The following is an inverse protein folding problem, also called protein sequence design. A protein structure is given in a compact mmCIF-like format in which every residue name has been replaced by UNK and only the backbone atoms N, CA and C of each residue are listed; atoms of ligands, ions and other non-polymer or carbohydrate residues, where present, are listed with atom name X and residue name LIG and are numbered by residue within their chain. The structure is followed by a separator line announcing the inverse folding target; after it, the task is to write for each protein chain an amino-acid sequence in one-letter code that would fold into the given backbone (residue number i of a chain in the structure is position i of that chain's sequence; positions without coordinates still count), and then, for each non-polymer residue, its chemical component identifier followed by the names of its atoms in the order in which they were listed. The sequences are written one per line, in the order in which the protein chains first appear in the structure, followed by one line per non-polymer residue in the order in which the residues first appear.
data_IF_830732565870
#
_entry.id   IF_830732565870
#
_cell.length_a   1.000
_cell.length_b   1.000
_cell.length_c   1.000
_cell.angle_alpha   90.00
_cell.angle_beta   90.00
_cell.angle_gamma   90.00
#
_symmetry.space_group_name_H-M   'P 1'
#
loop_
_entity.id
_entity.type
_entity.pdbx_description
1 polymer ?
#
# COMPACT_ATOMS: atom_id res chain seq x y z
N UNK A 1 8.19 7.13 20.96
CA UNK A 1 9.10 6.31 20.16
C UNK A 1 9.48 5.28 20.21
N UNK A 2 9.01 4.80 18.81
CA UNK A 2 8.69 3.01 19.17
C UNK A 2 9.98 2.90 18.09
N UNK A 3 11.17 1.41 18.49
CA UNK A 3 12.23 1.45 17.87
C UNK A 3 11.65 -0.43 17.25
N UNK A 4 11.86 -0.78 15.99
CA UNK A 4 11.30 -1.87 15.75
C UNK A 4 12.60 -2.24 14.91
N UNK A 5 12.84 -4.06 15.20
CA UNK A 5 14.22 -4.48 14.27
C UNK A 5 13.49 -5.86 14.16
N UNK A 6 14.14 -6.48 12.67
CA UNK A 6 13.73 -7.70 12.65
C UNK A 6 14.83 -8.59 11.03
N UNK A 7 15.19 -9.70 11.13
CA UNK A 7 16.13 -10.00 10.34
C UNK A 7 15.07 -11.37 10.17
N UNK A 8 15.44 -11.79 8.71
CA UNK A 8 14.71 -13.05 7.93
C UNK A 8 16.19 -13.61 6.74
N UNK A 9 15.95 -14.79 6.93
CA UNK A 9 16.76 -15.66 6.20
C UNK A 9 15.85 -17.10 5.61
N UNK A 10 16.91 -17.31 4.78
CA UNK A 10 16.15 -18.63 3.80
C UNK A 10 17.19 -19.65 3.19
N UNK A 11 16.30 -21.08 3.29
CA UNK A 11 17.83 -21.84 2.87
C UNK A 11 18.23 -21.71 1.27
N UNK A 12 17.67 -20.62 0.86
CA UNK A 12 18.17 -20.53 -0.65
C UNK A 12 19.40 -19.53 -0.62
N UNK A 13 19.89 -18.79 0.56
CA UNK A 13 20.87 -17.99 0.40
C UNK A 13 19.86 -16.52 0.70
N UNK A 14 18.95 -16.44 1.31
CA UNK A 14 18.61 -15.16 1.57
C UNK A 14 18.75 -14.76 2.89
N UNK A 15 19.79 -13.23 3.31
CA UNK A 15 19.80 -12.73 4.40
C UNK A 15 19.71 -11.17 4.64
N UNK A 16 18.47 -11.05 5.11
CA UNK A 16 17.52 -9.63 5.32
C UNK A 16 18.06 -9.29 7.12
N UNK A 17 18.48 -7.90 6.76
CA UNK A 17 17.72 -7.20 8.49
C UNK A 17 17.62 -6.12 8.16
N UNK A 18 16.79 -5.75 8.70
CA UNK A 18 16.13 -4.03 8.84
C UNK A 18 15.82 -3.37 10.37
N UNK A 19 15.34 -2.32 10.37
CA UNK A 19 15.31 -1.37 11.49
C UNK A 19 14.62 -0.39 11.19
N UNK A 20 13.64 0.20 11.92
CA UNK A 20 12.60 1.26 11.65
C UNK A 20 12.33 2.30 13.12
N UNK A 21 11.75 3.49 13.05
CA UNK A 21 11.06 3.85 13.89
C UNK A 21 10.03 4.46 13.98
N UNK A 22 8.76 4.66 14.54
CA UNK A 22 7.89 5.43 14.74
C UNK A 22 8.09 6.42 15.64
N UNK A 23 7.33 7.34 15.29
CA UNK A 23 7.33 8.93 16.35
C UNK A 23 6.13 9.72 16.23
N UNK A 24 5.25 10.11 17.60
CA UNK A 24 4.28 10.84 17.45
C UNK A 24 4.65 12.36 17.23
N UNK A 25 3.85 12.92 16.89
CA UNK A 25 4.71 14.00 16.22
C UNK A 25 3.47 15.49 17.12
N UNK A 26 3.63 15.25 18.76
CA UNK A 26 2.69 16.18 19.62
C UNK A 26 1.17 16.38 19.26
N UNK A 27 0.88 14.69 18.99
CA UNK A 27 -0.64 14.74 18.73
C UNK A 27 -1.37 14.72 17.66
N UNK A 28 -0.56 15.49 16.57
CA UNK A 28 -0.87 15.47 14.86
C UNK A 28 -0.87 14.49 14.16
N UNK A 29 -0.21 13.51 14.50
CA UNK A 29 0.61 13.03 13.16
C UNK A 29 1.29 11.84 14.21
N UNK A 30 1.62 10.69 13.19
CA UNK A 30 2.90 9.86 13.60
C UNK A 30 3.63 10.12 11.55
N UNK A 31 5.37 10.07 12.48
CA UNK A 31 6.35 9.53 11.32
C UNK A 31 7.11 8.66 11.20
N UNK A 32 6.98 7.64 10.55
CA UNK A 32 8.13 6.37 10.71
C UNK A 32 9.05 6.44 9.21
N UNK A 33 9.83 5.64 9.62
CA UNK A 33 11.09 5.31 8.98
C UNK A 33 11.38 4.07 9.09
N UNK A 34 11.85 3.33 7.78
CA UNK A 34 12.20 2.07 8.29
C UNK A 34 13.44 1.99 7.36
N UNK A 35 14.93 0.98 7.16
CA UNK A 35 15.65 0.87 6.82
C UNK A 35 15.58 -0.52 6.29
N UNK A 36 16.35 -1.44 5.65
CA UNK A 36 16.72 -2.94 5.19
C UNK A 36 17.50 -2.97 4.34
N UNK A 37 18.72 -3.58 4.84
CA UNK A 37 19.53 -4.29 3.93
C UNK A 37 19.63 -5.73 3.63
N UNK A 38 19.71 -6.46 2.15
CA UNK A 38 19.84 -7.71 2.10
C UNK A 38 20.89 -8.22 1.15
N UNK A 39 21.06 -9.68 1.47
CA UNK A 39 22.34 -10.30 0.86
C UNK A 39 21.39 -11.29 -0.04
N UNK A 40 21.29 -11.62 -0.99
CA UNK A 40 20.98 -13.11 -1.64
C UNK A 40 21.93 -13.28 -2.93
N UNK A 41 22.48 -14.73 -2.17
CA UNK A 41 23.74 -14.89 -3.65
C UNK A 41 25.02 -13.90 -3.03
N UNK A 42 25.34 -13.54 -4.30
CA UNK A 42 26.31 -12.90 -4.42
C UNK A 42 25.39 -11.01 -4.83
N UNK A 43 24.54 -11.13 -4.96
CA UNK A 43 23.69 -9.86 -4.86
C UNK A 43 23.44 -9.22 -3.47
N UNK A 44 23.80 -7.43 -3.43
CA UNK A 44 23.29 -6.79 -2.11
C UNK A 44 22.26 -5.95 -2.73
N UNK A 45 21.45 -5.34 -1.51
CA UNK A 45 20.88 -4.29 -2.11
C UNK A 45 19.94 -3.68 -0.66
N UNK A 46 19.31 -2.15 -0.75
CA UNK A 46 18.57 -1.56 0.32
C UNK A 46 17.65 -1.20 -0.20
N UNK A 47 16.55 -1.20 0.65
CA UNK A 47 14.96 -0.77 0.82
C UNK A 47 15.22 0.05 1.92
N UNK A 48 14.70 1.30 1.39
CA UNK A 48 14.34 2.69 2.40
C UNK A 48 12.69 3.07 2.53
N UNK A 49 12.09 3.02 3.68
CA UNK A 49 10.71 3.70 3.49
C UNK A 49 10.48 5.12 4.53
N UNK A 50 9.74 6.12 4.15
CA UNK A 50 9.68 6.70 4.81
C UNK A 50 8.03 7.09 4.95
N UNK A 51 7.03 7.41 5.88
CA UNK A 51 5.98 7.45 6.05
C UNK A 51 5.59 8.83 6.74
N UNK A 52 4.40 9.16 7.16
CA UNK A 52 3.76 10.54 7.59
C UNK A 52 2.18 9.96 7.58
N UNK A 53 1.76 10.14 8.64
CA UNK A 53 0.13 10.01 8.64
C UNK A 53 -0.26 10.90 9.74
N UNK A 54 -1.63 11.47 9.93
CA UNK A 54 -1.98 12.43 10.86
C UNK A 54 -3.51 13.27 10.24
N UNK A 55 -3.61 14.06 11.82
CA UNK A 55 -5.06 14.70 11.58
C UNK A 55 -4.12 16.14 11.33
N UNK A 56 -5.16 16.69 10.45
CA UNK A 56 -5.05 18.41 9.78
C UNK A 56 -5.97 18.75 11.24
N UNK A 57 -7.11 18.72 11.23
CA UNK A 57 -8.57 18.65 12.52
C UNK A 57 -9.41 17.62 12.59
N UNK A 58 -10.14 17.35 13.47
CA UNK A 58 -11.33 16.57 13.56
C UNK A 58 -11.99 15.68 12.50
N UNK A 59 -12.01 16.54 11.35
CA UNK A 59 -12.57 15.63 10.42
C UNK A 59 -11.24 15.55 9.04
N UNK A 60 -9.98 16.14 9.22
CA UNK A 60 -9.11 15.77 8.25
C UNK A 60 -8.15 14.78 8.50
N UNK A 61 -7.75 13.80 8.09
CA UNK A 61 -6.64 13.17 8.17
C UNK A 61 -6.11 13.04 6.49
N UNK A 62 -4.82 12.77 7.08
CA UNK A 62 -3.88 12.34 5.85
C UNK A 62 -3.06 11.66 6.30
N UNK A 63 -2.31 10.90 5.10
CA UNK A 63 -1.13 9.83 4.90
C UNK A 63 -0.42 10.01 3.77
N UNK A 64 1.06 9.93 3.95
CA UNK A 64 1.89 9.62 3.05
C UNK A 64 2.62 8.69 2.94
N UNK A 65 3.47 7.99 2.32
CA UNK A 65 4.68 7.26 1.93
C UNK A 65 5.51 6.82 0.90
N UNK A 66 6.53 7.21 0.85
CA UNK A 66 7.67 6.89 0.42
C UNK A 66 8.33 5.90 0.56
N UNK A 67 8.64 4.80 -0.66
CA UNK A 67 9.89 3.73 -0.47
C UNK A 67 10.38 3.76 -1.73
N UNK A 68 11.62 3.44 -1.84
CA UNK A 68 12.69 3.25 -2.73
C UNK A 68 13.68 1.82 -2.54
N UNK A 69 13.71 1.17 -2.91
CA UNK A 69 14.63 -0.12 -3.22
C UNK A 69 15.89 0.62 -4.15
N UNK A 70 17.27 0.22 -3.86
CA UNK A 70 18.69 0.68 -3.88
C UNK A 70 19.06 -0.95 -4.38
N UNK A 71 19.68 -0.84 -5.63
CA UNK A 71 20.32 -1.87 -6.23
C UNK A 71 19.53 -3.19 -6.32
N UNK A 72 20.23 -4.46 -5.91
CA UNK A 72 19.73 -5.45 -5.87
C UNK A 72 18.60 -5.89 -4.63
N UNK A 73 17.94 -5.27 -3.99
CA UNK A 73 16.95 -5.77 -2.73
C UNK A 73 16.23 -6.84 -3.17
N UNK A 74 16.81 -7.97 -2.02
CA UNK A 74 15.57 -8.78 -1.96
C UNK A 74 14.61 -9.42 -0.69
N UNK A 75 13.53 -9.67 -0.71
CA UNK A 75 12.78 -9.64 0.78
C UNK A 75 12.56 -11.40 0.18
N UNK A 76 12.29 -12.35 1.20
CA UNK A 76 11.44 -13.27 1.31
C UNK A 76 10.64 -13.68 0.28
N UNK A 77 9.37 -12.67 -0.30
CA UNK A 77 8.34 -12.80 -1.06
C UNK A 77 8.81 -12.84 -2.27
N UNK A 78 10.28 -12.31 -2.66
CA UNK A 78 11.06 -12.03 -3.94
C UNK A 78 11.32 -13.93 -4.13
N UNK A 79 12.59 -13.86 -3.02
CA UNK A 79 13.10 -15.15 -3.45
C UNK A 79 11.68 -16.19 -3.60
N UNK A 80 10.60 -16.38 -2.74
CA UNK A 80 9.75 -17.05 -3.02
C UNK A 80 9.22 -17.28 -4.08
N UNK A 81 9.35 -16.04 -4.72
CA UNK A 81 8.74 -16.26 -6.38
C UNK A 81 9.23 -16.55 -7.17
N UNK A 82 11.13 -15.94 -7.31
CA UNK A 82 11.94 -16.87 -7.79
C UNK A 82 11.80 -18.56 -7.70
N UNK A 83 11.97 -18.72 -6.63
CA UNK A 83 11.85 -20.38 -6.24
C UNK A 83 10.45 -21.43 -7.27
N UNK A 84 9.55 -20.39 -6.76
CA UNK A 84 8.51 -21.23 -7.59
C UNK A 84 8.46 -20.75 -9.14
N UNK A 85 8.77 -19.66 -9.70
CA UNK A 85 9.29 -19.72 -11.26
C UNK A 85 9.96 -20.93 -11.66
N UNK A 86 11.10 -21.28 -11.00
CA UNK A 86 12.09 -22.46 -11.22
C UNK A 86 11.63 -23.50 -11.20
N UNK A 87 10.28 -23.93 -10.16
CA UNK A 87 10.07 -24.92 -10.23
C UNK A 87 8.73 -25.39 -10.90
N UNK A 88 8.32 -24.52 -11.33
CA UNK A 88 6.79 -24.66 -12.10
C UNK A 88 7.63 -24.82 -13.77
N UNK A 89 8.40 -24.34 -14.51
CA UNK A 89 9.18 -24.23 -15.88
C UNK A 89 8.44 -22.87 -16.22
N UNK A 90 8.14 -22.00 -15.78
CA UNK A 90 7.03 -21.16 -15.74
C UNK A 90 7.86 -20.58 -17.39
N UNK A 91 7.44 -20.13 -18.54
CA UNK A 91 7.91 -19.75 -19.62
C UNK A 91 8.45 -18.13 -19.69
N UNK A 92 9.43 -17.51 -20.03
CA UNK A 92 10.32 -16.17 -19.78
C UNK A 92 9.15 -15.03 -20.23
N UNK A 93 7.92 -15.25 -21.41
CA UNK A 93 6.99 -14.19 -20.85
C UNK A 93 6.01 -14.21 -19.90
N UNK A 94 6.06 -15.46 -19.12
CA UNK A 94 4.86 -15.65 -18.03
C UNK A 94 5.89 -14.89 -16.73
N UNK A 95 7.30 -15.03 -16.64
CA UNK A 95 8.46 -14.89 -15.87
C UNK A 95 8.52 -13.22 -15.85
N UNK A 96 8.41 -12.93 -16.95
CA UNK A 96 8.29 -11.16 -17.25
C UNK A 96 6.76 -10.51 -16.48
N UNK A 97 6.07 -10.91 -16.73
CA UNK A 97 4.49 -10.63 -15.20
C UNK A 97 4.69 -11.01 -13.87
N UNK A 98 5.35 -11.84 -13.70
CA UNK A 98 5.45 -12.18 -12.55
C UNK A 98 6.73 -11.30 -11.96
N UNK A 99 7.62 -11.21 -12.49
CA UNK A 99 8.99 -10.50 -11.87
C UNK A 99 8.38 -8.51 -11.67
N UNK A 100 7.52 -8.61 -12.54
CA UNK A 100 6.58 -6.98 -11.93
C UNK A 100 6.19 -6.91 -10.83
N UNK A 101 5.82 -7.97 -10.32
CA UNK A 101 4.56 -8.43 -9.23
C UNK A 101 5.90 -8.27 -7.61
N UNK A 102 7.01 -8.63 -7.84
CA UNK A 102 7.57 -9.04 -6.58
C UNK A 102 8.30 -7.69 -5.93
N UNK A 103 8.76 -7.04 -6.64
CA UNK A 103 9.32 -5.69 -5.79
C UNK A 103 9.31 -4.11 -6.54
N UNK A 104 8.46 -3.13 -6.36
CA UNK A 104 8.56 -2.01 -7.23
C UNK A 104 10.49 -1.39 -6.59
N UNK A 105 10.53 -0.68 -7.66
CA UNK A 105 11.89 -0.06 -7.25
C UNK A 105 11.42 1.28 -6.41
N UNK A 106 9.93 1.94 -7.31
CA UNK A 106 9.50 3.09 -6.20
C UNK A 106 8.38 2.97 -5.71
N UNK A 107 7.92 3.79 -4.53
CA UNK A 107 6.35 3.95 -4.33
C UNK A 107 6.10 4.85 -3.57
N UNK A 108 5.02 5.83 -4.04
CA UNK A 108 4.85 7.08 -3.61
C UNK A 108 3.08 6.39 -3.58
N UNK A 109 2.75 7.07 -2.08
CA UNK A 109 1.30 7.08 -1.46
C UNK A 109 0.95 8.47 -0.90
N UNK A 110 -0.04 9.11 -1.38
CA UNK A 110 -0.64 10.28 -0.86
C UNK A 110 -1.85 10.05 -0.42
N UNK A 111 -2.97 10.20 0.21
CA UNK A 111 -4.12 10.60 0.58
C UNK A 111 -4.58 10.99 1.58
N UNK A 112 -5.79 11.93 1.43
CA UNK A 112 -6.31 12.71 2.03
C UNK A 112 -7.59 12.00 2.75
N UNK A 113 -8.24 12.38 3.71
CA UNK A 113 -9.41 11.62 3.87
C UNK A 113 -10.74 13.20 4.55
N UNK A 114 -11.33 13.27 3.85
CA UNK A 114 -11.84 14.47 5.01
C UNK A 114 -13.80 13.54 4.93
N UNK A 115 -14.23 14.30 6.36
CA UNK A 115 -15.25 13.51 7.49
C UNK A 115 -16.15 15.09 7.47
N UNK A 116 -16.98 15.43 5.95
CA UNK A 116 -18.05 16.50 6.64
C UNK A 116 -19.28 16.66 7.02
N UNK A 117 -19.92 15.17 7.27
CA UNK A 117 -20.97 15.08 8.33
C UNK A 117 -20.87 13.31 9.09
N UNK A 118 -21.82 13.72 10.34
CA UNK A 118 -22.11 12.49 10.92
C UNK A 118 -22.13 11.33 9.87
N UNK A 119 -21.29 10.17 9.53
CA UNK A 119 -21.52 9.16 8.29
C UNK A 119 -21.39 9.48 7.00
N UNK A 120 -20.50 10.38 6.37
CA UNK A 120 -20.09 11.16 5.42
C UNK A 120 -18.82 11.28 5.00
N UNK A 121 -18.06 10.96 4.51
CA UNK A 121 -16.44 11.61 3.84
C UNK A 121 -16.37 10.85 2.18
N UNK A 122 -15.16 11.42 2.24
CA UNK A 122 -14.62 11.89 0.81
C UNK A 122 -13.35 11.05 1.29
N UNK A 123 -12.67 10.65 0.52
CA UNK A 123 -11.16 10.22 0.50
C UNK A 123 -10.49 10.54 -1.06
N UNK A 124 -9.10 11.19 -1.14
CA UNK A 124 -8.54 11.64 -2.25
C UNK A 124 -7.29 10.86 -2.26
N UNK A 125 -6.55 10.25 -2.89
CA UNK A 125 -5.86 9.28 -2.90
C UNK A 125 -4.86 9.39 -4.16
N UNK A 126 -3.43 9.74 -4.53
CA UNK A 126 -2.28 8.73 -5.33
C UNK A 126 -1.44 8.04 -4.76
N UNK A 127 -1.49 7.53 -5.79
CA UNK A 127 -0.47 5.99 -6.18
C UNK A 127 0.62 6.02 -7.03
N UNK A 128 1.29 6.12 -6.74
CA UNK A 128 2.69 5.84 -7.95
C UNK A 128 3.52 4.55 -7.18
N UNK A 129 3.64 3.90 -8.47
CA UNK A 129 4.16 2.38 -8.28
C UNK A 129 5.21 2.27 -9.65
N UNK A 130 6.90 2.59 -9.38
CA UNK A 130 7.51 2.38 -10.30
C UNK A 130 8.44 0.96 -10.37
N UNK A 131 8.45 0.54 -11.66
CA UNK A 131 9.54 -0.64 -11.86
C UNK A 131 10.45 0.21 -12.68
N UNK A 132 11.59 -1.49 -12.71
CA UNK A 132 12.98 -0.64 -14.23
C UNK A 132 11.79 -0.38 -15.42
N UNK A 133 11.00 -0.83 -15.52
CA UNK A 133 10.43 -0.66 -17.36
C UNK A 133 9.25 0.26 -17.34
N UNK A 134 8.47 0.34 -16.08
CA UNK A 134 7.23 0.57 -16.09
C UNK A 134 7.17 1.24 -15.06
N UNK A 135 5.99 1.99 -14.94
CA UNK A 135 4.97 3.00 -14.21
C UNK A 135 3.92 3.53 -13.99
N UNK A 136 3.66 3.09 -13.10
CA UNK A 136 1.49 3.33 -12.67
C UNK A 136 1.31 4.25 -11.86
N UNK A 137 0.41 5.43 -12.56
CA UNK A 137 0.10 6.64 -11.76
C UNK A 137 -1.67 6.42 -11.55
N UNK A 138 -2.14 6.24 -10.26
CA UNK A 138 -3.48 6.72 -9.67
C UNK A 138 -3.43 7.33 -8.94
N UNK A 139 -4.91 8.08 -9.75
CA UNK A 139 -5.63 8.85 -8.95
C UNK A 139 -6.54 8.26 -8.63
N UNK A 140 -7.18 7.87 -7.09
CA UNK A 140 -8.09 7.83 -7.04
C UNK A 140 -9.28 8.91 -5.97
N UNK A 141 -10.39 8.91 -5.76
CA UNK A 141 -11.63 9.47 -5.50
C UNK A 141 -12.66 8.79 -4.47
N UNK A 142 -12.87 8.14 -3.48
CA UNK A 142 -13.49 7.66 -2.85
C UNK A 142 -14.45 8.20 -1.89
N UNK A 143 -16.01 8.50 -2.39
CA UNK A 143 -17.06 9.24 -1.47
C UNK A 143 -17.81 7.46 -0.65
N UNK A 144 -18.11 7.62 0.46
CA UNK A 144 -18.77 7.21 1.23
C UNK A 144 -20.29 7.98 2.60
N UNK A 145 -21.66 7.09 2.24
CA UNK A 145 -22.11 8.13 3.15
C UNK A 145 -23.63 6.68 3.64
N UNK A 146 -24.29 7.45 5.03
CA UNK A 146 -25.11 6.98 5.26
C UNK A 146 -26.36 7.48 5.39
N UNK A 147 -27.44 7.12 4.21
CA UNK A 147 -28.65 7.97 3.74
C UNK A 147 -29.25 8.00 5.10
N UNK A 148 -29.56 6.89 5.93
CA UNK A 148 -30.28 6.20 6.92
C UNK A 148 -30.03 5.47 8.21
N UNK A 149 -30.55 4.63 8.83
CA UNK A 149 -30.18 3.61 9.69
C UNK A 149 -29.97 2.12 9.29
N UNK A 150 -30.38 2.18 8.29
CA UNK A 150 -30.52 0.56 6.86
C UNK A 150 -29.41 1.24 5.55
N UNK A 151 -29.68 1.96 5.29
CA UNK A 151 -28.90 2.53 3.73
C UNK A 151 -27.26 3.37 3.83
N UNK A 152 -26.57 2.72 3.56
CA UNK A 152 -25.45 3.58 2.83
C UNK A 152 -24.66 3.51 1.64
N UNK A 153 -24.10 4.12 1.16
CA UNK A 153 -23.69 4.39 -0.39
C UNK A 153 -22.17 4.06 -0.11
N UNK A 154 -21.52 4.13 -1.51
CA UNK A 154 -19.95 4.03 -1.47
C UNK A 154 -20.21 4.46 -3.04
N UNK A 155 -19.47 5.07 -3.67
CA UNK A 155 -18.71 5.66 -4.58
C UNK A 155 -17.08 5.64 -4.95
N UNK A 156 -16.64 5.14 -5.72
CA UNK A 156 -15.18 5.32 -6.23
C UNK A 156 -15.16 5.23 -7.72
N UNK A 157 -14.15 7.07 -7.70
CA UNK A 157 -13.49 6.67 -9.39
C UNK A 157 -12.48 6.53 -9.42
N UNK A 158 -11.54 6.42 -10.55
CA UNK A 158 -10.50 6.57 -10.40
C UNK A 158 -9.86 6.40 -11.91
N UNK A 159 -8.73 7.33 -11.99
CA UNK A 159 -7.93 7.54 -13.39
C UNK A 159 -6.60 6.76 -13.57
N UNK A 160 -6.27 6.32 -14.35
CA UNK A 160 -4.52 5.93 -15.04
C UNK A 160 -3.82 6.77 -15.80
N UNK A 161 -2.88 7.51 -15.66
CA UNK A 161 -2.05 8.41 -16.19
C UNK A 161 -1.31 7.88 -16.72
N UNK A 162 -0.92 6.91 -17.03
CA UNK A 162 0.60 6.41 -17.97
C UNK A 162 0.42 5.46 -18.89
N UNK A 163 -0.19 4.45 -19.06
CA UNK A 163 -0.25 3.61 -19.77
C UNK A 163 -1.64 3.25 -20.69
N UNK A 164 -2.72 3.32 -20.19
CA UNK A 164 -4.16 3.17 -21.13
C UNK A 164 -4.86 4.66 -21.08
N UNK A 165 -4.36 5.96 -19.87
CA UNK A 165 -5.41 6.78 -19.77
C UNK A 165 -7.03 6.35 -18.94
N UNK A 166 -6.72 5.21 -18.63
CA UNK A 166 -7.88 4.34 -18.24
C UNK A 166 -8.67 5.37 -17.21
N UNK A 167 -9.66 4.99 -16.93
CA UNK A 167 -10.93 5.70 -15.89
C UNK A 167 -11.69 4.68 -15.45
N UNK A 168 -12.05 4.58 -14.36
CA UNK A 168 -13.54 3.85 -13.93
C UNK A 168 -13.96 4.71 -12.83
N UNK A 169 -15.61 4.17 -12.78
CA UNK A 169 -16.81 4.52 -11.44
C UNK A 169 -17.28 3.38 -11.36
N UNK A 170 -17.64 3.32 -10.21
CA UNK A 170 -18.50 2.46 -9.32
C UNK A 170 -18.84 3.12 -8.25
N UNK A 171 -20.32 2.40 -8.08
CA UNK A 171 -21.68 2.70 -7.46
C UNK A 171 -22.07 1.74 -6.51
N UNK A 172 -22.20 1.72 -5.52
CA UNK A 172 -22.76 0.63 -4.64
C UNK A 172 -23.48 1.27 -3.46
N UNK A 173 -24.95 0.53 -3.08
CA UNK A 173 -25.59 0.65 -2.26
C UNK A 173 -25.98 -0.48 -1.64
N UNK A 174 -26.01 -0.46 -0.04
CA UNK A 174 -25.28 -1.30 0.69
C UNK A 174 -26.81 -1.02 1.92
N UNK A 175 -27.99 -2.25 1.97
CA UNK A 175 -28.73 -1.98 2.76
C UNK A 175 -28.25 -3.07 3.82
N UNK A 176 -28.27 -2.73 5.68
CA UNK A 176 -28.33 -3.61 6.73
C UNK A 176 -29.67 -3.71 7.36
N UNK A 177 -30.12 -4.70 7.26
CA UNK A 177 -31.43 -5.07 8.19
C UNK A 177 -31.44 -4.53 9.42
N UNK A 178 -32.03 -4.48 10.09
CA UNK A 178 -32.47 -4.02 11.51
C UNK A 178 -32.51 -5.14 11.92
N UNK A 179 -31.78 -5.80 12.73
CA UNK A 179 -32.32 -6.97 13.49
C UNK A 179 -32.60 -6.95 14.95
N UNK A 180 -33.72 -6.43 15.17
CA UNK A 180 -34.38 -6.58 16.16
C UNK A 180 -34.33 -8.08 16.44
N UNK A 181 -33.99 -8.83 17.23
CA UNK A 181 -33.58 -9.59 17.74
C UNK A 181 -34.57 -9.65 18.96
N UNK A 182 -35.68 -9.77 19.08
CA UNK A 182 -36.84 -9.71 20.30
C UNK A 182 -36.61 -11.44 20.96
N UNK A 183 -35.29 -11.02 22.42
CA UNK A 183 -34.98 -12.27 22.85
C UNK A 183 -36.49 -12.27 23.82
N UNK A 184 -37.22 -13.05 23.42
CA UNK A 184 -38.65 -13.62 24.47
C UNK A 184 -37.90 -14.30 25.92
#
# INVERSE_FOLDING_TARGET
LTLSGGAEASTDGLSNVGTGFAKNLFGVGVINADIAASQYKDENGYSALVGLEGRISKNISFNTSYRKVFDNYFDLARVSQIRYLKENQVNAESQNYLSYSALADEIIRAGINYNFYTGYGVYVGYNQIKYSDNSYKLLSANLSGTLNKNWGFYSSAYKDHENHKDYGIYFALRYTPSTRVNAI
#
